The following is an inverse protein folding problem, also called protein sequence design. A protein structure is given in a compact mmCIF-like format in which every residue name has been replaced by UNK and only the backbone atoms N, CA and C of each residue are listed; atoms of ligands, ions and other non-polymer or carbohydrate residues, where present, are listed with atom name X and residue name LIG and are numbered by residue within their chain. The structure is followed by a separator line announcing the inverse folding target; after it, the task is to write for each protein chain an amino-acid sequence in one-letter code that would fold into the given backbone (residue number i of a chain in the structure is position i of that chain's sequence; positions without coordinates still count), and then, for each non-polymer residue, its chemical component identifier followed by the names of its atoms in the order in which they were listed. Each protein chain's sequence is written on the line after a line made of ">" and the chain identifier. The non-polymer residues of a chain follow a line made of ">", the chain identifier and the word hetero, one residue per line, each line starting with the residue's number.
data_IF_788347886557
#
_entry.id   IF_788347886557
#
_cell.length_a   1.000
_cell.length_b   1.000
_cell.length_c   1.000
_cell.angle_alpha   90.00
_cell.angle_beta   90.00
_cell.angle_gamma   90.00
#
_symmetry.space_group_name_H-M   'P 1'
#
loop_
_entity.id
_entity.type
_entity.pdbx_description
1 polymer ?
#
# COMPACT_ATOMS: atom_id res chain seq x y z
N UNK A 1 0.30 -12.86 -12.45
CA UNK A 1 0.95 -12.55 -12.56
C UNK A 1 1.55 -12.09 -11.94
N UNK A 2 1.33 -11.86 -11.71
CA UNK A 2 2.64 -11.25 -11.59
C UNK A 2 2.90 -10.60 -12.12
N UNK A 3 3.08 -10.37 -12.72
CA UNK A 3 3.46 -9.39 -13.45
C UNK A 3 4.02 -8.50 -12.53
N UNK A 4 4.90 -7.82 -12.63
CA UNK A 4 5.23 -6.88 -12.26
C UNK A 4 5.38 -5.46 -12.51
N UNK A 5 4.56 -5.33 -11.60
CA UNK A 5 3.19 -3.90 -11.78
C UNK A 5 3.99 -2.77 -11.89
N UNK A 6 5.46 -2.67 -11.31
CA UNK A 6 6.21 -1.31 -11.10
C UNK A 6 6.89 -1.09 -12.47
N UNK A 7 6.78 -0.07 -12.83
CA UNK A 7 7.29 0.38 -13.91
C UNK A 7 7.51 1.88 -13.57
N UNK A 8 8.44 2.25 -14.19
CA UNK A 8 9.12 4.00 -14.19
C UNK A 8 9.40 4.17 -15.47
N UNK A 9 8.90 5.40 -15.89
CA UNK A 9 8.79 6.29 -16.72
C UNK A 9 10.74 6.14 -17.00
N UNK A 10 10.92 6.11 -18.37
CA UNK A 10 12.27 6.37 -18.81
C UNK A 10 12.77 7.69 -19.05
N UNK A 11 11.78 8.30 -19.33
CA UNK A 11 12.00 10.10 -19.05
C UNK A 11 12.90 10.51 -17.56
N UNK A 12 12.01 9.96 -16.78
CA UNK A 12 12.10 9.98 -15.16
C UNK A 12 13.54 9.61 -14.86
N UNK A 13 13.94 8.42 -15.03
CA UNK A 13 14.85 8.14 -14.55
C UNK A 13 15.95 8.66 -15.52
N UNK A 14 16.32 8.92 -16.84
CA UNK A 14 16.91 9.18 -17.33
C UNK A 14 17.47 11.22 -16.58
N UNK A 15 16.62 11.43 -16.54
CA UNK A 15 16.24 12.71 -15.80
C UNK A 15 17.55 12.75 -14.19
N UNK A 16 16.78 11.62 -13.89
CA UNK A 16 17.63 11.42 -12.25
C UNK A 16 19.17 11.21 -12.84
N UNK A 17 19.24 10.55 -13.72
CA UNK A 17 21.12 10.17 -13.90
C UNK A 17 21.52 11.33 -14.36
N UNK A 18 20.56 12.41 -15.29
CA UNK A 18 21.39 13.08 -15.89
C UNK A 18 22.18 13.83 -14.82
N UNK A 19 20.78 14.55 -14.03
CA UNK A 19 21.13 15.63 -13.04
C UNK A 19 22.51 14.71 -11.92
N UNK A 20 22.33 13.27 -11.77
CA UNK A 20 23.30 12.54 -10.69
C UNK A 20 25.18 13.33 -11.34
N UNK A 21 24.82 14.15 -12.60
CA UNK A 21 26.08 14.27 -12.83
C UNK A 21 27.40 12.68 -12.97
N UNK A 22 26.87 11.84 -12.91
CA UNK A 22 27.46 10.61 -13.36
C UNK A 22 27.65 9.76 -12.13
N UNK A 23 27.35 10.39 -10.87
CA UNK A 23 26.77 9.77 -9.77
C UNK A 23 26.42 8.33 -9.59
N UNK A 24 25.54 8.73 -10.82
CA UNK A 24 24.46 7.01 -10.73
C UNK A 24 24.32 6.52 -12.28
N UNK A 25 24.69 4.87 -12.49
CA UNK A 25 24.27 4.82 -13.18
C UNK A 25 22.60 4.73 -13.56
N UNK A 26 22.09 4.60 -14.90
CA UNK A 26 20.87 4.51 -14.78
C UNK A 26 19.84 3.04 -13.92
N UNK A 27 20.89 1.49 -14.32
CA UNK A 27 20.34 0.55 -13.45
C UNK A 27 20.46 0.95 -11.73
N UNK A 28 21.51 1.74 -11.24
CA UNK A 28 21.00 2.23 -10.12
C UNK A 28 20.20 3.18 -9.23
N UNK A 29 19.65 4.09 -10.49
CA UNK A 29 18.37 4.86 -10.09
C UNK A 29 16.98 3.97 -10.33
N UNK A 30 17.18 2.90 -11.17
CA UNK A 30 15.95 1.93 -11.44
C UNK A 30 16.07 1.20 -10.18
N UNK A 31 16.94 0.48 -9.47
CA UNK A 31 17.04 -0.24 -8.41
C UNK A 31 16.38 0.15 -6.75
N UNK A 32 17.30 1.75 -6.62
CA UNK A 32 16.82 2.60 -5.71
C UNK A 32 15.04 2.77 -5.50
N UNK A 33 14.49 3.16 -6.87
CA UNK A 33 13.57 3.72 -7.15
C UNK A 33 12.55 2.25 -7.01
N UNK A 34 12.80 1.12 -7.16
CA UNK A 34 12.28 -0.18 -7.10
C UNK A 34 12.46 -0.53 -5.75
N UNK A 35 13.61 -0.18 -5.29
CA UNK A 35 13.42 -0.71 -3.67
C UNK A 35 12.77 0.13 -2.73
N UNK A 36 12.57 1.00 -2.66
CA UNK A 36 11.57 2.15 -2.23
C UNK A 36 9.81 1.78 -1.99
N UNK A 37 9.45 1.56 -3.49
CA UNK A 37 8.33 1.20 -4.23
C UNK A 37 8.09 -0.20 -3.12
N UNK A 38 9.13 -0.93 -3.09
CA UNK A 38 9.01 -2.46 -2.28
C UNK A 38 8.98 -2.40 -1.08
N UNK A 39 9.25 -1.27 0.01
CA UNK A 39 9.28 -0.45 0.79
C UNK A 39 7.88 -0.31 1.60
N UNK A 40 7.70 0.39 0.41
CA UNK A 40 6.17 1.05 0.30
C UNK A 40 5.02 0.03 0.56
N UNK A 41 4.83 -0.77 -0.14
CA UNK A 41 4.15 -1.55 -0.36
C UNK A 41 4.11 -3.04 1.05
N UNK A 42 5.24 -3.42 1.45
CA UNK A 42 5.42 -3.90 2.81
C UNK A 42 4.70 -3.14 3.75
N UNK A 43 4.90 -1.84 4.17
CA UNK A 43 4.71 -1.27 5.26
C UNK A 43 2.82 -1.28 4.93
N UNK A 44 2.36 -1.28 3.79
CA UNK A 44 0.63 -1.11 3.17
C UNK A 44 0.23 -2.19 3.92
N UNK A 45 1.08 -3.78 4.02
CA UNK A 45 0.71 -4.72 3.93
C UNK A 45 0.85 -5.83 5.21
N UNK A 46 1.45 -5.14 5.92
CA UNK A 46 2.27 -5.97 7.44
C UNK A 46 2.50 -4.84 8.34
N UNK A 47 1.76 -3.69 8.36
CA UNK A 47 1.57 -2.93 9.54
C UNK A 47 0.15 -2.20 9.34
N UNK A 48 0.33 -2.09 10.79
CA UNK A 48 -1.47 -1.46 10.98
C UNK A 48 -1.50 0.19 10.26
N UNK A 49 -0.63 0.80 10.09
CA UNK A 49 -0.65 1.94 9.59
C UNK A 49 -1.89 2.03 8.20
N UNK A 50 -2.56 2.70 8.07
CA UNK A 50 -3.40 3.34 7.47
C UNK A 50 -2.66 4.24 6.63
N UNK A 51 -2.37 5.16 7.10
CA UNK A 51 -1.28 6.29 6.44
C UNK A 51 0.16 6.13 6.54
N UNK A 52 0.88 6.05 5.66
CA UNK A 52 1.93 6.22 5.45
C UNK A 52 2.85 7.65 4.18
N UNK A 53 3.78 7.81 5.57
CA UNK A 53 4.32 9.44 4.80
C UNK A 53 5.29 9.00 3.73
N UNK A 54 5.61 9.77 3.07
CA UNK A 54 7.09 9.78 2.08
C UNK A 54 7.57 10.87 1.96
N UNK A 55 8.65 11.52 2.73
CA UNK A 55 9.19 12.57 2.39
C UNK A 55 9.24 12.95 0.92
N UNK A 56 9.28 14.25 1.40
CA UNK A 56 9.21 15.56 0.42
C UNK A 56 7.76 14.75 -0.95
N UNK A 57 7.33 13.97 -0.63
CA UNK A 57 6.32 13.49 -1.70
C UNK A 57 4.61 13.96 -1.03
N UNK A 58 4.06 13.17 0.14
CA UNK A 58 3.45 13.47 0.74
C UNK A 58 3.05 11.89 1.74
N UNK A 59 1.60 11.76 1.44
CA UNK A 59 0.89 10.71 1.92
C UNK A 59 0.73 9.42 1.06
N UNK A 60 1.05 7.88 1.22
CA UNK A 60 0.06 7.01 0.47
C UNK A 60 -1.29 6.75 1.59
N UNK A 61 -1.95 6.47 1.06
CA UNK A 61 -3.15 6.29 2.00
C UNK A 61 -3.82 4.64 1.67
N UNK A 62 -3.78 3.47 2.50
CA UNK A 62 -4.52 2.46 1.97
C UNK A 62 -6.02 2.34 1.94
N UNK A 63 -6.33 1.73 0.66
CA UNK A 63 -7.69 1.74 0.07
C UNK A 63 -8.62 0.76 0.73
N UNK A 64 -9.89 1.36 1.33
CA UNK A 64 -11.23 0.17 1.85
C UNK A 64 -11.12 -0.65 1.36
N UNK A 65 -11.43 -0.22 0.11
CA UNK A 65 -12.06 -1.13 -0.95
C UNK A 65 -10.98 -2.47 -1.40
N UNK A 66 -9.83 -1.90 -1.83
CA UNK A 66 -8.67 -2.83 -2.11
C UNK A 66 -8.45 -3.31 -1.20
N UNK A 67 -8.43 -3.01 -0.04
CA UNK A 67 -8.04 -4.10 1.37
C UNK A 67 -9.27 -5.06 2.05
N UNK A 68 -10.40 -4.77 1.49
CA UNK A 68 -11.69 -5.44 1.23
C UNK A 68 -11.74 -6.24 0.41
N UNK A 69 -11.18 -6.54 -0.82
CA UNK A 69 -10.51 -7.28 -1.74
C UNK A 69 -9.79 -8.38 -1.59
N UNK A 70 -8.56 -7.63 -1.00
CA UNK A 70 -7.38 -8.19 -0.61
C UNK A 70 -8.04 -9.44 0.11
N UNK A 71 -8.65 -8.95 1.38
CA UNK A 71 -8.66 -10.15 2.50
C UNK A 71 -9.71 -10.85 1.87
N UNK A 72 -10.46 -10.51 1.26
CA UNK A 72 -11.66 -11.89 0.96
C UNK A 72 -10.98 -12.81 -0.19
N UNK A 73 -9.83 -12.73 -0.89
CA UNK A 73 -9.05 -13.26 -1.49
C UNK A 73 -8.21 -14.34 -0.55
N UNK A 74 -7.59 -13.41 0.36
CA UNK A 74 -7.00 -14.87 1.49
C UNK A 74 -7.52 -15.01 2.30
N UNK A 75 -8.98 -15.06 2.23
CA UNK A 75 -9.47 -16.13 3.00
C UNK A 75 -10.00 -16.88 1.93
N UNK A 76 -9.72 -16.80 0.65
CA UNK A 76 -10.49 -18.00 -0.07
C UNK A 76 -9.30 -18.40 -0.34
N UNK A 77 -8.21 -18.12 -0.52
CA UNK A 77 -7.10 -19.41 -0.67
C UNK A 77 -6.87 -20.22 0.55
N UNK A 78 -7.45 -19.68 1.83
CA UNK A 78 -7.29 -20.19 2.93
C UNK A 78 -8.31 -21.76 3.06
N UNK A 79 -9.47 -21.73 2.60
CA UNK A 79 -10.22 -22.21 2.36
C UNK A 79 -10.04 -23.55 1.07
N UNK A 80 -9.52 -23.33 0.28
CA UNK A 80 -9.35 -23.65 -1.12
C UNK A 80 -8.22 -24.66 -0.75
N UNK A 81 -7.15 -24.02 0.52
CA UNK A 81 -5.98 -24.60 0.60
C UNK A 81 -6.35 -25.47 1.82
N UNK A 82 -7.51 -26.26 1.87
CA UNK A 82 -7.88 -27.22 3.23
C UNK A 82 -7.67 -26.52 4.79
N UNK A 83 -7.93 -25.27 4.95
CA UNK A 83 -7.83 -24.32 6.12
C UNK A 83 -6.41 -24.25 6.55
N UNK A 84 -5.51 -23.91 5.66
CA UNK A 84 -4.39 -23.55 5.97
C UNK A 84 -3.80 -21.99 4.65
N UNK A 85 -2.87 -21.61 5.55
CA UNK A 85 -2.55 -20.24 4.50
C UNK A 85 -0.85 -21.17 3.62
N UNK A 86 -0.81 -21.03 2.87
CA UNK A 86 0.35 -21.86 1.85
C UNK A 86 1.65 -20.74 2.31
N UNK A 87 1.26 -19.67 2.76
CA UNK A 87 2.44 -18.28 2.53
C UNK A 87 1.82 -18.01 4.36
N UNK A 88 3.11 -18.10 4.96
CA UNK A 88 3.10 -17.87 6.43
C UNK A 88 3.22 -16.71 6.88
N UNK A 89 3.44 -15.36 5.97
CA UNK A 89 3.17 -14.21 5.90
C UNK A 89 1.42 -13.92 5.73
N UNK A 90 0.71 -14.98 4.81
CA UNK A 90 -0.37 -14.14 4.67
C UNK A 90 -1.28 -14.09 6.51
N UNK A 91 -1.16 -15.09 7.36
CA UNK A 91 -1.66 -14.78 8.44
C UNK A 91 -1.47 -13.28 8.82
N UNK A 92 -0.29 -12.88 9.00
CA UNK A 92 0.22 -11.42 9.18
C UNK A 92 -0.79 -10.16 8.45
N UNK A 93 -0.83 -10.51 7.20
CA UNK A 93 -1.27 -9.64 6.68
C UNK A 93 -2.90 -9.52 6.31
N UNK A 94 -3.28 -10.71 6.99
CA UNK A 94 -4.75 -10.79 6.89
C UNK A 94 -4.98 -10.15 8.13
N UNK A 95 -3.97 -10.15 9.55
CA UNK A 95 -4.44 -9.63 10.42
C UNK A 95 -4.31 -7.84 10.54
N UNK A 96 -3.27 -7.49 10.00
CA UNK A 96 -3.00 -5.91 9.46
C UNK A 96 -4.28 -5.46 8.58
N UNK A 97 -4.87 -6.60 7.67
CA UNK A 97 -5.82 -5.86 7.10
C UNK A 97 -7.27 -6.14 8.05
N UNK A 98 -7.55 -6.39 8.71
CA UNK A 98 -8.55 -6.73 9.58
C UNK A 98 -8.58 -5.58 10.50
N UNK A 99 -7.34 -4.99 11.19
CA UNK A 99 -7.17 -4.16 11.64
C UNK A 99 -7.61 -2.87 11.13
N UNK A 100 -6.80 -2.44 10.14
CA UNK A 100 -7.02 -1.25 9.58
C UNK A 100 -8.44 -0.98 8.71
N UNK A 101 -9.26 -2.41 8.38
CA UNK A 101 -10.38 -2.10 7.85
C UNK A 101 -11.61 -2.15 8.56
N UNK A 102 -11.71 -2.73 10.39
CA UNK A 102 -12.12 -1.95 11.26
C UNK A 102 -12.14 -0.32 11.69
N UNK A 103 -10.29 -0.15 11.79
CA UNK A 103 -10.76 1.06 11.78
C UNK A 103 -11.50 2.09 11.07
N UNK A 104 -11.05 1.99 9.89
CA UNK A 104 -11.45 2.44 8.80
C UNK A 104 -13.69 3.00 8.99
N UNK A 105 -13.87 1.72 9.27
CA UNK A 105 -15.55 1.20 9.63
C UNK A 105 -15.49 1.69 10.72
N UNK A 106 -15.04 1.69 11.80
CA UNK A 106 -15.74 2.83 12.45
C UNK A 106 -15.26 4.23 12.73
N UNK A 107 -14.59 4.55 12.12
CA UNK A 107 -14.26 6.11 11.41
C UNK A 107 -15.94 6.35 10.75
N UNK A 108 -16.11 5.34 9.69
CA UNK A 108 -17.70 5.88 9.17
C UNK A 108 -19.07 5.60 9.96
N UNK A 109 -18.84 4.75 10.72
CA UNK A 109 -19.75 4.79 11.64
C UNK A 109 -19.88 5.74 12.30
N UNK A 110 -18.68 6.75 12.67
CA UNK A 110 -18.97 8.07 13.11
C UNK A 110 -18.96 9.18 12.49
N UNK A 111 -18.96 8.86 11.42
CA UNK A 111 -18.96 9.56 10.41
C UNK A 111 -20.53 9.85 9.65
N UNK A 112 -21.37 8.97 9.85
CA UNK A 112 -22.91 8.78 9.73
C UNK A 112 -23.59 9.55 10.63
N UNK A 113 -22.85 9.58 11.60
CA UNK A 113 -23.40 11.07 12.83
C UNK A 113 -22.52 12.37 12.72
N UNK A 114 -22.00 12.64 12.26
CA UNK A 114 -21.19 13.93 12.09
C UNK A 114 -20.67 14.47 10.93
N UNK A 115 -20.87 15.14 9.96
CA UNK A 115 -20.21 15.90 8.96
C UNK A 115 -18.91 15.96 8.91
N UNK A 116 -18.21 16.32 10.33
CA UNK A 116 -17.04 16.83 10.06
C UNK A 116 -15.75 15.82 9.95
N UNK A 117 -16.48 14.55 10.55
CA UNK A 117 -15.80 13.54 10.08
C UNK A 117 -16.11 12.80 9.14
N UNK A 118 -17.10 12.62 8.18
CA UNK A 118 -17.42 12.68 7.12
C UNK A 118 -16.42 13.43 6.04
N UNK A 119 -16.05 14.32 6.10
CA UNK A 119 -15.24 15.28 5.23
C UNK A 119 -13.39 15.10 5.22
N UNK A 120 -13.29 14.86 6.56
CA UNK A 120 -12.06 14.55 7.43
C UNK A 120 -11.61 12.97 6.64
N UNK A 121 -12.56 11.88 6.98
CA UNK A 121 -12.79 10.72 6.34
C UNK A 121 -12.20 10.31 4.64
N UNK A 122 -13.15 11.20 3.94
CA UNK A 122 -13.00 11.71 2.46
C UNK A 122 -11.63 12.35 2.19
N UNK A 123 -11.00 12.97 2.86
CA UNK A 123 -9.71 13.42 2.83
C UNK A 123 -8.99 12.67 2.68
N UNK A 124 -8.93 11.58 3.54
CA UNK A 124 -8.39 10.63 3.67
C UNK A 124 -7.68 9.88 2.51
N UNK A 125 -8.61 9.55 1.48
CA UNK A 125 -8.62 9.00 0.17
C UNK A 125 -8.62 9.63 -1.25
N UNK A 126 -8.63 11.02 -0.67
CA UNK A 126 -7.85 11.78 -1.93
C UNK A 126 -6.67 12.18 -1.91
N UNK A 127 -5.68 11.08 -1.89
CA UNK A 127 -4.26 11.62 -1.87
C UNK A 127 -3.47 11.70 -3.31
#
# INVERSE_FOLDING_TARGET
>A
MGRNLISFDRDIVDEVVRRSDGKFTKQQVEWCMKASVSYIHHLARYTDNISIRIPFIGYVICNLREMRVRRDKIRRIFVKEGNRYPDERMPIELDCLDKKINAIEDMEGLKNGDPLIRDNHEAMYQC
#
